data_IF_759013950165
#
_entry.id   IF_759013950165
#
_cell.length_a   1.000
_cell.length_b   1.000
_cell.length_c   1.000
_cell.angle_alpha   90.00
_cell.angle_beta   90.00
_cell.angle_gamma   90.00
#
_symmetry.space_group_name_H-M   'P 1'
#
loop_
_entity.id
_entity.type
_entity.pdbx_description
1 polymer ?
#
# COMPACT_ATOMS: atom_id res chain seq x y z
N UNK A 1 -3.66 16.49 7.20
CA UNK A 1 -3.12 17.63 6.18
C UNK A 1 -3.91 18.03 4.71
N UNK A 2 -4.64 17.60 4.32
CA UNK A 2 -5.27 18.06 3.15
C UNK A 2 -6.56 19.35 3.58
N UNK A 3 -7.27 18.29 4.47
CA UNK A 3 -8.48 18.97 5.14
C UNK A 3 -8.19 20.75 6.09
N UNK A 4 -6.48 20.36 6.98
CA UNK A 4 -6.38 21.89 7.24
C UNK A 4 -5.93 22.76 6.28
N UNK A 5 -5.30 22.41 5.11
CA UNK A 5 -4.59 22.82 4.02
C UNK A 5 -5.97 23.81 3.09
N UNK A 6 -6.90 22.84 2.92
CA UNK A 6 -8.19 23.38 2.09
C UNK A 6 -9.35 24.38 2.72
N UNK A 7 -8.83 23.87 4.49
CA UNK A 7 -9.97 25.09 5.27
C UNK A 7 -9.41 26.37 5.41
N UNK A 8 -7.67 26.71 5.40
CA UNK A 8 -6.72 27.45 5.43
C UNK A 8 -7.34 28.34 3.98
N UNK A 9 -7.03 27.56 2.99
CA UNK A 9 -7.11 28.40 1.70
C UNK A 9 -8.50 28.92 0.98
N UNK A 10 -9.66 28.18 1.38
CA UNK A 10 -11.14 28.50 1.29
C UNK A 10 -11.85 29.23 2.01
N UNK A 11 -11.77 28.62 3.19
CA UNK A 11 -12.44 29.32 4.50
C UNK A 11 -11.55 30.67 5.55
N UNK A 12 -10.32 30.57 4.82
CA UNK A 12 -9.45 31.86 5.67
C UNK A 12 -9.46 31.39 7.60
N UNK A 13 -9.48 29.66 7.19
CA UNK A 13 -9.61 29.30 8.77
C UNK A 13 -8.30 29.29 9.26
N UNK A 14 -8.44 29.29 10.61
CA UNK A 14 -7.15 28.74 11.70
C UNK A 14 -7.06 27.55 12.05
N UNK A 15 -6.20 26.40 11.75
CA UNK A 15 -6.30 24.91 12.26
C UNK A 15 -5.23 24.85 12.99
N UNK A 16 -5.49 23.75 14.62
CA UNK A 16 -4.68 23.09 14.80
C UNK A 16 -4.47 21.46 14.76
N UNK A 17 -3.63 21.10 14.43
CA UNK A 17 -3.22 19.86 13.98
C UNK A 17 -2.97 18.98 15.40
N UNK A 18 -3.32 18.11 16.06
CA UNK A 18 -2.68 17.30 16.79
C UNK A 18 -2.26 15.90 16.36
N UNK A 19 -1.27 15.15 16.41
CA UNK A 19 -0.73 13.70 16.31
C UNK A 19 0.39 13.01 17.41
N UNK A 20 -0.79 11.67 17.96
CA UNK A 20 0.19 11.27 18.27
C UNK A 20 1.60 10.58 18.22
N UNK A 21 1.83 10.72 16.99
CA UNK A 21 3.34 10.28 16.76
C UNK A 21 3.55 11.50 16.89
N UNK A 22 5.25 11.20 17.07
CA UNK A 22 6.57 12.02 16.56
C UNK A 22 6.71 12.94 15.77
N UNK A 23 6.06 12.32 14.66
CA UNK A 23 6.01 13.08 13.36
C UNK A 23 4.56 13.75 12.88
N UNK A 24 5.06 13.92 11.52
CA UNK A 24 3.61 14.41 10.44
C UNK A 24 3.29 13.42 9.71
N UNK A 25 2.02 12.95 8.88
CA UNK A 25 2.13 11.86 7.79
C UNK A 25 1.58 10.59 7.90
N UNK A 26 1.19 10.12 9.53
CA UNK A 26 0.36 9.34 9.60
C UNK A 26 1.81 8.22 8.86
N UNK A 27 0.87 7.11 8.63
CA UNK A 27 1.82 5.87 7.94
C UNK A 27 2.80 6.30 6.45
N UNK A 28 2.72 7.41 5.36
CA UNK A 28 3.43 7.81 4.74
C UNK A 28 4.49 8.61 5.15
N UNK A 29 4.85 8.93 6.58
CA UNK A 29 6.19 9.38 6.79
C UNK A 29 7.48 8.53 6.27
N UNK A 30 8.28 9.02 6.04
CA UNK A 30 9.44 8.85 5.37
C UNK A 30 10.48 9.45 6.43
N UNK A 31 11.85 8.83 6.15
CA UNK A 31 13.20 9.70 6.90
C UNK A 31 13.89 9.35 6.03
N UNK A 32 15.13 9.77 5.72
CA UNK A 32 16.46 9.96 5.11
C UNK A 32 17.18 8.85 6.22
N UNK A 33 17.99 7.97 5.99
CA UNK A 33 18.71 7.01 6.64
C UNK A 33 20.04 7.39 6.25
N UNK A 34 20.79 8.07 7.57
CA UNK A 34 22.23 8.80 7.77
C UNK A 34 23.33 7.58 7.13
N UNK A 35 23.22 6.60 7.65
CA UNK A 35 24.50 5.62 6.90
C UNK A 35 24.20 5.37 5.80
N UNK A 36 23.33 5.07 5.05
CA UNK A 36 22.69 4.32 3.44
C UNK A 36 22.85 5.75 2.75
N UNK A 37 22.16 6.86 3.11
CA UNK A 37 21.42 7.68 2.30
C UNK A 37 19.86 7.72 1.60
N UNK A 38 19.46 6.36 1.93
CA UNK A 38 18.52 5.60 1.43
C UNK A 38 17.09 6.38 2.04
N UNK A 39 16.34 7.07 1.69
CA UNK A 39 14.66 7.20 2.07
C UNK A 39 13.73 5.78 2.40
N UNK A 40 13.45 6.24 3.41
CA UNK A 40 13.02 4.81 4.06
C UNK A 40 11.46 5.24 5.10
N UNK A 41 10.87 4.18 4.35
CA UNK A 41 9.11 4.49 5.06
C UNK A 41 9.07 3.92 6.46
N UNK A 42 8.63 4.63 7.56
CA UNK A 42 8.54 3.49 8.73
C UNK A 42 7.63 3.01 8.75
N UNK A 43 6.34 2.85 7.87
CA UNK A 43 5.27 2.28 7.66
C UNK A 43 5.33 1.16 6.59
N UNK A 44 5.95 1.05 5.87
CA UNK A 44 6.17 0.31 4.93
C UNK A 44 5.89 1.08 4.00
N UNK A 45 6.72 0.41 2.52
CA UNK A 45 6.61 1.19 1.48
C UNK A 45 5.04 2.21 0.81
N UNK A 46 5.21 2.93 0.58
CA UNK A 46 4.29 4.23 0.17
C UNK A 46 4.52 4.31 -1.44
N UNK A 47 3.70 4.21 -2.40
CA UNK A 47 3.99 4.19 -3.99
C UNK A 47 2.86 5.03 -4.44
N UNK A 48 2.74 6.57 -4.87
CA UNK A 48 2.02 7.73 -5.22
C UNK A 48 1.08 7.13 -6.48
N UNK A 49 0.06 6.90 -6.74
CA UNK A 49 -0.21 6.51 -8.02
C UNK A 49 -2.14 6.81 -8.24
N UNK A 50 -1.99 7.93 -9.06
CA UNK A 50 -3.56 7.86 -9.39
C UNK A 50 -3.96 8.33 -10.77
N UNK A 51 -5.46 8.31 -10.95
CA UNK A 51 -5.91 8.62 -12.51
C UNK A 51 -6.91 9.51 -12.04
N UNK A 52 -7.15 10.38 -10.99
CA UNK A 52 -7.85 11.00 -10.77
C UNK A 52 -7.05 12.43 -10.96
N UNK A 53 -7.38 13.47 -11.91
CA UNK A 53 -6.54 14.67 -12.48
C UNK A 53 -6.33 15.71 -11.74
N UNK A 54 -7.86 16.04 -10.69
CA UNK A 54 -7.90 16.96 -9.35
C UNK A 54 -6.72 16.56 -8.63
N UNK A 55 -7.18 15.54 -7.87
CA UNK A 55 -5.71 14.90 -6.90
C UNK A 55 -4.46 14.86 -7.76
N UNK A 56 -4.11 14.81 -8.78
CA UNK A 56 -2.58 14.61 -9.33
C UNK A 56 -2.43 16.11 -9.32
N UNK A 57 -3.25 17.34 -10.03
CA UNK A 57 -3.03 18.63 -9.67
C UNK A 57 -2.63 19.29 -8.66
N UNK A 58 -3.50 18.70 -7.55
CA UNK A 58 -3.48 19.39 -6.25
C UNK A 58 -2.17 18.81 -5.39
N UNK A 59 -1.69 17.83 -4.94
CA UNK A 59 -0.28 17.45 -5.09
C UNK A 59 0.90 17.58 -5.50
N UNK A 60 0.49 18.49 -6.91
CA UNK A 60 2.25 18.58 -7.94
C UNK A 60 2.33 19.77 -7.25
N UNK A 61 0.96 21.05 -6.79
CA UNK A 61 1.20 22.23 -5.94
C UNK A 61 2.36 22.27 -4.93
N UNK A 62 2.77 20.91 -4.42
CA UNK A 62 3.57 20.96 -3.03
C UNK A 62 4.75 20.04 -3.15
N UNK A 63 4.91 19.09 -4.25
CA UNK A 63 5.72 18.02 -4.10
C UNK A 63 5.94 18.14 -6.26
N UNK A 64 7.22 17.86 -6.71
CA UNK A 64 7.47 17.21 -8.06
C UNK A 64 7.46 15.44 -7.64
N UNK A 65 7.18 15.06 -8.64
CA UNK A 65 7.24 13.67 -8.74
C UNK A 65 8.54 12.73 -9.34
N UNK A 66 8.85 11.98 -9.36
CA UNK A 66 10.13 11.47 -9.88
C UNK A 66 8.85 10.78 -11.18
N UNK A 67 9.58 10.14 -12.58
CA UNK A 67 9.35 8.87 -13.46
C UNK A 67 9.09 8.06 -12.68
N UNK A 68 9.33 7.39 -11.72
CA UNK A 68 9.33 5.97 -10.86
C UNK A 68 8.01 5.32 -11.61
N UNK A 69 8.51 4.13 -11.88
CA UNK A 69 7.27 2.97 -11.87
C UNK A 69 7.24 2.11 -11.35
N UNK A 70 5.99 1.41 -10.40
CA UNK A 70 6.58 0.75 -9.51
C UNK A 70 6.35 -0.80 -10.43
N UNK A 71 7.20 -1.82 -10.03
CA UNK A 71 7.35 -3.26 -10.27
C UNK A 71 7.79 -4.18 -9.34
N UNK A 72 7.05 -5.02 -9.59
CA UNK A 72 7.16 -6.35 -8.55
C UNK A 72 7.42 -7.45 -9.11
N UNK A 73 8.12 -8.32 -8.14
CA UNK A 73 8.73 -9.86 -8.78
C UNK A 73 8.16 -10.35 -7.41
N UNK A 74 8.25 -11.50 -7.36
CA UNK A 74 7.43 -12.73 -6.41
C UNK A 74 8.45 -14.04 -7.08
N UNK A 75 9.35 -14.85 -5.86
CA UNK A 75 9.74 -15.46 -5.41
C UNK A 75 8.38 -17.25 -5.55
N UNK A 76 8.97 -17.82 -5.95
CA UNK A 76 8.23 -18.52 -5.80
C UNK A 76 8.76 -20.60 -6.08
N UNK A 77 9.23 -21.37 -5.65
CA UNK A 77 9.99 -21.98 -5.62
C UNK A 77 11.11 -22.15 -6.35
N UNK A 78 11.99 -21.40 -5.79
CA UNK A 78 13.35 -20.75 -5.70
C UNK A 78 13.21 -19.75 -7.65
N UNK A 79 12.10 -19.75 -7.94
CA UNK A 79 12.37 -18.65 -9.56
C UNK A 79 11.94 -17.90 -9.30
N UNK A 80 12.30 -16.75 -9.67
CA UNK A 80 11.70 -15.25 -9.74
C UNK A 80 10.76 -15.08 -10.68
N UNK A 81 9.75 -14.77 -10.80
CA UNK A 81 8.16 -14.04 -11.73
C UNK A 81 8.28 -12.28 -11.83
N UNK A 82 8.26 -11.95 -12.73
CA UNK A 82 7.06 -10.83 -13.50
C UNK A 82 5.84 -10.71 -12.51
N UNK A 83 5.36 -9.99 -11.47
CA UNK A 83 3.92 -9.31 -10.82
C UNK A 83 3.36 -8.09 -11.97
N UNK A 84 2.36 -8.11 -11.67
CA UNK A 84 1.03 -8.66 -11.43
C UNK A 84 1.28 -10.14 -12.74
N UNK A 85 0.55 -11.28 -12.70
CA UNK A 85 0.89 -12.15 -13.19
C UNK A 85 0.24 -11.91 -14.69
N UNK A 86 1.20 -12.02 -15.66
CA UNK A 86 1.88 -11.43 -17.20
C UNK A 86 1.43 -11.89 -17.91
N UNK A 87 1.81 -12.34 -19.40
CA UNK A 87 2.14 -13.39 -20.17
C UNK A 87 3.56 -13.72 -20.34
N UNK A 88 4.34 -13.20 -19.84
CA UNK A 88 5.79 -13.15 -18.94
C UNK A 88 6.02 -14.43 -17.91
N UNK A 89 4.81 -14.04 -16.68
CA UNK A 89 4.57 -15.31 -15.91
C UNK A 89 4.29 -16.00 -16.07
N UNK A 90 3.32 -16.05 -16.78
CA UNK A 90 2.82 -17.19 -17.78
C UNK A 90 3.43 -18.64 -18.20
N UNK A 91 4.25 -17.46 -19.51
CA UNK A 91 5.81 -18.32 -20.34
C UNK A 91 6.32 -18.86 -19.42
N UNK A 92 6.68 -17.89 -18.27
CA UNK A 92 8.00 -18.79 -17.53
C UNK A 92 7.47 -20.04 -16.83
N UNK A 93 6.51 -19.93 -16.16
CA UNK A 93 5.39 -20.65 -15.43
C UNK A 93 5.18 -21.82 -15.56
N UNK A 94 5.04 -22.10 -17.41
CA UNK A 94 4.29 -23.10 -18.00
C UNK A 94 6.11 -23.63 -18.64
N UNK A 95 6.51 -22.59 -18.87
CA UNK A 95 8.11 -23.42 -19.41
C UNK A 95 7.51 -22.92 -21.16
N UNK A 96 6.75 -21.72 -21.83
CA UNK A 96 6.20 -22.16 -22.95
C UNK A 96 6.16 -20.82 -23.72
N UNK A 97 5.60 -20.64 -25.19
CA UNK A 97 6.06 -19.60 -25.63
C UNK A 97 4.79 -19.21 -26.22
N UNK A 98 3.63 -19.42 -25.51
CA UNK A 98 2.30 -18.51 -26.02
C UNK A 98 2.32 -16.93 -26.25
N UNK A 99 1.29 -17.24 -27.51
CA UNK A 99 0.76 -15.81 -27.57
C UNK A 99 0.11 -15.42 -26.83
N UNK A 100 -0.95 -14.01 -26.65
CA UNK A 100 -1.71 -13.49 -26.29
C UNK A 100 -2.95 -14.25 -26.22
N UNK A 101 -3.47 -14.98 -27.09
CA UNK A 101 -4.64 -15.87 -27.59
C UNK A 101 -4.57 -17.05 -26.93
N UNK A 102 -3.52 -17.78 -27.08
CA UNK A 102 -2.97 -18.95 -26.72
C UNK A 102 -3.01 -19.21 -24.87
N UNK A 103 -2.65 -18.33 -24.47
CA UNK A 103 -2.38 -17.91 -23.19
C UNK A 103 -4.03 -17.16 -22.39
N UNK A 104 -4.54 -17.03 -23.00
CA UNK A 104 -6.40 -17.14 -22.47
C UNK A 104 -6.71 -18.34 -22.94
N UNK A 105 -6.83 -18.38 -24.02
CA UNK A 105 -7.20 -20.03 -23.78
C UNK A 105 -6.48 -20.99 -22.54
N UNK A 106 -5.20 -21.24 -22.61
CA UNK A 106 -4.91 -21.79 -21.68
C UNK A 106 -5.60 -21.59 -20.07
N UNK A 107 -5.67 -20.19 -19.67
CA UNK A 107 -6.01 -19.38 -18.33
C UNK A 107 -7.84 -20.06 -17.95
N UNK A 108 -8.56 -19.94 -19.31
CA UNK A 108 -9.71 -20.35 -19.39
C UNK A 108 -10.04 -21.74 -19.29
N UNK A 109 -9.41 -22.63 -19.86
CA UNK A 109 -8.98 -24.14 -19.53
C UNK A 109 -8.85 -24.61 -18.26
N UNK A 110 -7.88 -23.66 -17.60
CA UNK A 110 -7.36 -24.30 -16.08
C UNK A 110 -8.33 -23.53 -15.07
N UNK A 111 -9.26 -22.07 -15.67
CA UNK A 111 -10.16 -21.99 -14.71
C UNK A 111 -11.71 -22.58 -14.84
N UNK A 112 -11.43 -23.45 -15.76
CA UNK A 112 -12.50 -24.67 -16.43
C UNK A 112 -13.21 -25.39 -15.22
N UNK A 113 -12.37 -25.74 -14.29
CA UNK A 113 -12.80 -26.43 -13.08
C UNK A 113 -13.98 -25.76 -11.99
N UNK A 114 -14.21 -24.51 -12.45
CA UNK A 114 -14.94 -23.81 -11.43
C UNK A 114 -16.03 -22.85 -12.19
N UNK A 115 -16.24 -22.95 -13.82
CA UNK A 115 -16.60 -22.28 -14.42
C UNK A 115 -17.98 -22.62 -14.06
N UNK A 116 -18.53 -21.60 -14.29
CA UNK A 116 -20.37 -21.27 -13.57
C UNK A 116 -21.10 -21.64 -12.29
N UNK A 117 -19.85 -21.83 -11.23
CA UNK A 117 -20.07 -21.64 -10.59
C UNK A 117 -19.86 -20.60 -9.64
N UNK A 118 -20.57 -20.01 -8.33
CA UNK A 118 -20.81 -18.54 -7.72
C UNK A 118 -19.79 -18.65 -6.07
N UNK A 119 -18.88 -18.96 -5.95
CA UNK A 119 -17.39 -19.12 -5.00
C UNK A 119 -18.35 -17.85 -3.56
N UNK A 120 -18.24 -18.50 -2.62
CA UNK A 120 -18.60 -17.74 -1.57
C UNK A 120 -17.08 -17.39 -0.53
N UNK A 121 -16.04 -18.49 -1.37
CA UNK A 121 -14.09 -18.00 -0.34
C UNK A 121 -13.64 -17.70 -1.33
N UNK A 122 -12.51 -16.93 -1.16
CA UNK A 122 -11.39 -16.37 -1.68
C UNK A 122 -10.78 -17.54 -2.82
N UNK A 123 -10.40 -18.54 -2.30
CA UNK A 123 -9.94 -19.89 -2.20
C UNK A 123 -10.24 -20.11 -4.18
N UNK A 124 -12.31 -20.75 -3.73
CA UNK A 124 -12.22 -21.02 -4.71
C UNK A 124 -12.43 -20.33 -5.89
N UNK A 125 -13.01 -18.95 -5.39
CA UNK A 125 -13.10 -17.76 -6.70
C UNK A 125 -11.59 -17.25 -7.29
N UNK A 126 -10.36 -17.55 -6.42
CA UNK A 126 -9.25 -17.25 -7.33
C UNK A 126 -8.89 -18.21 -8.42
N UNK A 127 -9.12 -19.51 -8.12
CA UNK A 127 -9.17 -20.74 -8.98
C UNK A 127 -10.23 -20.68 -10.04
N UNK A 128 -11.48 -19.94 -9.77
CA UNK A 128 -12.21 -19.94 -11.19
C UNK A 128 -11.62 -18.75 -11.90
N UNK A 129 -10.69 -17.59 -11.33
CA UNK A 129 -10.65 -16.64 -12.03
C UNK A 129 -8.70 -16.85 -13.00
N UNK A 130 -8.11 -17.59 -12.26
CA UNK A 130 -6.71 -17.91 -12.62
C UNK A 130 -6.22 -19.24 -13.15
N UNK A 131 -7.32 -20.01 -12.71
CA UNK A 131 -6.81 -21.43 -12.86
C UNK A 131 -6.12 -21.95 -11.25
N UNK A 132 -6.20 -23.28 -11.11
CA UNK A 132 -5.58 -23.78 -9.46
C UNK A 132 -4.24 -23.66 -9.70
N UNK A 133 -3.39 -24.03 -10.81
CA UNK A 133 -1.37 -23.76 -10.89
C UNK A 133 -1.30 -22.68 -10.49
N UNK A 134 -1.60 -21.46 -10.85
CA UNK A 134 -0.97 -19.82 -10.70
C UNK A 134 -1.65 -19.36 -9.41
N UNK A 135 -3.09 -20.08 -9.17
CA UNK A 135 -3.75 -19.26 -7.64
C UNK A 135 -2.88 -20.13 -6.79
N UNK A 136 -2.65 -21.60 -7.07
CA UNK A 136 -1.46 -21.86 -5.74
C UNK A 136 -0.12 -21.60 -5.64
N UNK A 137 0.36 -21.62 -6.77
CA UNK A 137 1.73 -20.57 -6.95
C UNK A 137 2.03 -19.46 -6.22
N UNK A 138 1.17 -19.02 -6.85
CA UNK A 138 0.84 -16.86 -6.48
C UNK A 138 -0.01 -16.05 -5.26
N UNK A 139 -0.60 -16.92 -5.00
CA UNK A 139 -2.12 -15.86 -4.45
C UNK A 139 -2.53 -17.11 -2.91
N UNK A 140 -2.63 -18.42 -2.80
CA UNK A 140 -2.83 -18.77 -1.54
C UNK A 140 -2.18 -18.53 -0.98
N UNK A 141 -0.62 -18.97 -0.88
CA UNK A 141 -0.18 -18.17 0.59
C UNK A 141 0.47 -17.26 0.78
N UNK A 142 0.70 -16.50 -0.06
CA UNK A 142 0.46 -14.65 0.12
C UNK A 142 -0.48 -14.63 1.09
N UNK A 143 -0.95 -14.54 0.22
CA UNK A 143 -2.78 -14.34 1.02
C UNK A 143 -2.97 -14.69 2.28
N UNK A 144 -2.66 -16.34 2.59
CA UNK A 144 -2.52 -16.91 3.75
C UNK A 144 -2.14 -15.94 5.10
N UNK A 145 -0.91 -15.85 4.32
CA UNK A 145 0.07 -14.69 5.91
C UNK A 145 -0.36 -13.65 5.34
N UNK A 146 -0.67 -13.09 4.69
CA UNK A 146 -0.93 -11.57 4.32
C UNK A 146 -2.63 -11.66 5.67
N UNK A 147 -3.36 -12.94 5.29
CA UNK A 147 -4.61 -12.56 6.27
C UNK A 147 -4.27 -12.89 7.44
N UNK A 148 -3.59 -14.25 7.99
CA UNK A 148 -3.48 -14.95 9.08
C UNK A 148 -4.72 -15.94 9.53
N UNK A 149 -5.18 -16.22 8.20
CA UNK A 149 -6.52 -16.88 7.71
C UNK A 149 -6.20 -17.85 6.22
N UNK A 150 -6.70 -19.30 6.59
CA UNK A 150 -7.14 -19.56 4.79
C UNK A 150 -7.76 -18.90 3.98
N UNK A 151 -7.43 -19.14 3.06
CA UNK A 151 -8.13 -18.42 1.53
C UNK A 151 -9.56 -19.20 1.68
N UNK A 152 -9.66 -20.14 2.22
CA UNK A 152 -10.90 -21.28 2.11
C UNK A 152 -12.39 -20.43 3.05
N UNK A 153 -11.21 -20.04 4.13
CA UNK A 153 -11.96 -18.78 5.23
C UNK A 153 -12.62 -17.68 5.15
N UNK A 154 -11.85 -17.05 4.07
CA UNK A 154 -12.23 -15.71 3.74
C UNK A 154 -12.99 -15.41 2.65
N UNK A 155 -14.31 -14.09 2.98
CA UNK A 155 -15.03 -14.49 1.79
C UNK A 155 -14.57 -13.50 0.32
N UNK A 156 -15.24 -14.25 -0.66
CA UNK A 156 -15.18 -13.94 -1.85
C UNK A 156 -14.78 -12.33 -2.82
N UNK A 157 -15.36 -11.51 -1.63
CA UNK A 157 -15.87 -10.29 -1.63
C UNK A 157 -14.30 -9.71 -1.84
N UNK A 158 -13.21 -9.89 -1.18
CA UNK A 158 -11.96 -9.62 -1.06
C UNK A 158 -11.02 -9.76 -2.33
N UNK A 159 -11.56 -10.84 -3.15
CA UNK A 159 -10.86 -11.00 -4.48
C UNK A 159 -12.15 -10.56 -5.42
N UNK A 160 -12.48 -9.66 -6.15
CA UNK A 160 -13.51 -9.20 -6.86
C UNK A 160 -12.62 -9.77 -8.31
N UNK A 161 -11.47 -9.02 -8.90
CA UNK A 161 -10.99 -9.53 -9.93
C UNK A 161 -9.25 -9.84 -9.69
N UNK A 162 -8.61 -10.84 -10.11
CA UNK A 162 -7.35 -10.75 -10.47
C UNK A 162 -7.06 -10.34 -11.78
N UNK A 163 -5.94 -9.37 -11.53
CA UNK A 163 -5.75 -8.51 -13.49
C UNK A 163 -4.55 -9.75 -13.98
N UNK A 164 -5.13 -10.80 -14.53
CA UNK A 164 -4.02 -11.34 -15.70
C UNK A 164 -4.32 -10.63 -16.83
N UNK A 165 -2.86 -10.14 -17.05
CA UNK A 165 -2.37 -9.54 -18.33
C UNK A 165 -1.96 -10.56 -19.83
N UNK A 166 -2.91 -10.43 -20.33
CA UNK A 166 -2.20 -10.92 -21.84
C UNK A 166 -1.39 -10.54 -22.86
N UNK A 167 -0.09 -9.19 -21.93
CA UNK A 167 0.27 -8.97 -22.56
C UNK A 167 1.69 -8.60 -21.78
N UNK A 168 2.88 -7.97 -22.01
CA UNK A 168 3.99 -8.04 -20.96
C UNK A 168 4.08 -7.24 -20.41
N UNK A 169 3.39 -6.82 -19.87
CA UNK A 169 3.30 -4.95 -19.32
C UNK A 169 3.42 -5.31 -17.73
N UNK A 170 4.71 -4.98 -16.87
CA UNK A 170 4.46 -5.40 -15.94
C UNK A 170 4.68 -4.38 -14.97
N UNK A 171 4.05 -3.13 -14.94
CA UNK A 171 3.88 -2.30 -14.22
C UNK A 171 2.94 -2.40 -13.34
N UNK A 172 3.10 -2.00 -11.53
CA UNK A 172 2.10 -3.15 -10.96
C UNK A 172 0.90 -2.17 -11.12
N UNK A 173 1.17 -1.05 -11.32
CA UNK A 173 -0.35 0.34 -11.31
C UNK A 173 -0.83 0.21 -12.78
N UNK A 174 -1.71 0.47 -13.11
CA UNK A 174 -2.51 0.90 -14.02
C UNK A 174 -2.98 2.33 -14.43
N UNK A 175 -2.17 3.36 -13.56
CA UNK A 175 -3.23 4.88 -13.17
C UNK A 175 -2.26 5.64 -14.13
N UNK A 176 -2.94 6.49 -14.29
CA UNK A 176 -2.74 7.83 -15.39
C UNK A 176 -1.01 8.61 -14.78
N UNK A 177 -1.01 8.61 -13.55
CA UNK A 177 0.03 9.47 -13.32
C UNK A 177 0.62 8.20 -11.71
N UNK A 178 1.91 8.39 -11.65
CA UNK A 178 2.57 7.49 -10.74
C UNK A 178 4.09 8.24 -10.58
N UNK A 179 4.56 7.94 -10.12
CA UNK A 179 6.01 8.65 -9.35
C UNK A 179 6.27 8.75 -7.15
N UNK A 180 7.32 8.75 -7.23
CA UNK A 180 7.33 9.28 -5.69
C UNK A 180 8.17 10.91 -5.72
N UNK A 181 7.67 11.54 -4.37
CA UNK A 181 7.64 12.63 -4.26
C UNK A 181 9.63 12.26 -4.32
N UNK A 182 9.70 13.73 -5.29
CA UNK A 182 11.45 13.89 -5.41
C UNK A 182 12.04 14.31 -4.05
N UNK A 183 11.69 14.60 -3.14
CA UNK A 183 12.56 15.49 -1.80
C UNK A 183 12.13 14.58 -0.68
N UNK A 184 11.12 13.50 -0.82
CA UNK A 184 10.46 12.61 0.06
C UNK A 184 9.08 12.90 0.46
N UNK A 185 8.03 11.86 1.09
CA UNK A 185 7.18 11.88 1.39
C UNK A 185 7.04 13.28 2.34
N UNK A 186 8.07 13.17 3.34
CA UNK A 186 7.89 14.09 4.58
C UNK A 186 8.29 15.27 4.35
N UNK A 187 8.95 15.84 3.33
CA UNK A 187 8.85 17.08 2.44
C UNK A 187 7.67 17.74 1.63
N UNK A 188 6.92 16.89 0.98
CA UNK A 188 5.80 17.03 0.42
C UNK A 188 4.94 17.12 1.47
N UNK A 189 4.87 16.60 2.90
CA UNK A 189 4.01 16.87 3.92
C UNK A 189 3.66 18.32 4.68
N UNK A 190 5.41 18.97 4.76
CA UNK A 190 5.58 19.78 5.49
C UNK A 190 5.37 21.11 4.48
N UNK A 191 5.49 21.03 2.82
CA UNK A 191 4.83 21.87 2.67
C UNK A 191 3.60 22.05 2.24
N UNK A 192 2.73 20.76 2.32
CA UNK A 192 1.21 21.06 2.38
C UNK A 192 0.43 21.83 3.37
N UNK A 193 1.53 21.72 4.94
CA UNK A 193 0.80 22.94 5.65
C UNK A 193 2.20 23.68 6.17
N UNK A 194 2.34 24.37 5.30
CA UNK A 194 3.77 25.40 5.41
C UNK A 194 2.70 27.00 5.31
N UNK A 195 1.38 26.95 6.29
CA UNK A 195 0.85 28.37 6.00
C UNK A 195 0.76 28.84 7.54
N UNK A 196 1.37 29.97 8.58
CA UNK A 196 0.97 30.40 9.54
C UNK A 196 -0.26 30.46 9.93
N UNK A 197 -0.94 29.93 9.93
CA UNK A 197 -2.42 29.59 10.51
C UNK A 197 -2.62 28.11 10.48
N UNK A 198 -1.63 27.20 9.78
CA UNK A 198 -1.52 25.80 10.61
C UNK A 198 -0.34 25.62 11.57
N UNK A 199 -1.03 24.98 12.53
CA UNK A 199 -0.41 24.46 13.81
C UNK A 199 -0.09 23.21 14.33
N UNK A 200 1.04 22.89 14.02
CA UNK A 200 1.21 21.16 14.75
C UNK A 200 1.62 21.20 16.46
N UNK A 201 1.20 20.19 17.29
CA UNK A 201 1.84 19.27 18.28
C UNK A 201 1.37 17.62 17.80
N UNK A 202 2.86 17.43 18.15
CA UNK A 202 3.04 16.25 18.29
C UNK A 202 3.48 15.55 19.57
N UNK A 203 3.17 14.03 19.73
CA UNK A 203 2.93 13.79 20.68
C UNK A 203 1.86 13.76 21.40
N UNK A 204 0.86 14.44 21.04
CA UNK A 204 -0.61 14.63 21.49
C UNK A 204 -1.67 13.78 21.21
N UNK A 205 -2.31 12.98 22.46
CA UNK A 205 -3.57 12.05 22.35
C UNK A 205 -4.37 12.75 22.53
N UNK A 206 -5.47 12.70 21.57
CA UNK A 206 -7.09 13.70 21.55
C UNK A 206 -7.93 13.12 22.74
N UNK A 207 -7.35 11.94 23.84
CA UNK A 207 -8.16 11.69 24.88
C UNK A 207 -7.33 11.76 26.07
N UNK A 208 -6.31 12.40 25.81
CA UNK A 208 -5.47 12.77 27.27
C UNK A 208 -5.69 14.60 27.73
N UNK A 209 -7.11 13.87 28.78
CA UNK A 209 -7.61 15.45 29.46
C UNK A 209 -6.38 15.92 30.09
N UNK A 210 -5.52 15.91 30.20
CA UNK A 210 -4.16 16.68 30.51
C UNK A 210 -3.92 18.11 29.68
N UNK A 211 -4.36 17.99 28.11
CA UNK A 211 -3.57 18.93 27.50
C UNK A 211 -5.27 19.50 27.04
N UNK A 212 -4.63 20.92 26.07
CA UNK A 212 -5.94 21.73 25.93
C UNK A 212 -6.52 21.06 25.01
N UNK A 213 -6.00 20.33 23.83
CA UNK A 213 -6.85 20.68 22.29
C UNK A 213 -7.44 18.87 22.77
N UNK A 214 -7.72 18.41 24.18
CA UNK A 214 -8.74 17.04 23.99
C UNK A 214 -9.89 17.04 23.44
N UNK A 215 -10.61 16.32 23.61
CA UNK A 215 -11.91 15.78 23.42
C UNK A 215 -13.07 16.83 24.11
N UNK A 216 -12.78 16.57 25.14
CA UNK A 216 -13.92 17.60 26.22
C UNK A 216 -13.91 18.78 26.33
N UNK A 217 -12.14 19.54 26.68
CA UNK A 217 -11.89 20.88 26.02
C UNK A 217 -12.27 21.09 24.87
N UNK A 218 -12.10 20.80 23.30
CA UNK A 218 -12.50 21.32 22.11
C UNK A 218 -14.38 20.76 21.96
N UNK A 219 -15.13 19.94 22.66
CA UNK A 219 -16.45 20.02 22.81
C UNK A 219 -16.71 21.28 23.70
N UNK A 220 -16.51 21.25 24.90
CA UNK A 220 -16.63 22.23 25.31
C UNK A 220 -16.50 23.69 25.17
N UNK A 221 -15.86 23.93 24.56
CA UNK A 221 -15.45 25.24 23.56
C UNK A 221 -15.94 25.57 22.44
N UNK A 222 -16.94 24.68 21.89
CA UNK A 222 -17.46 24.42 20.82
C UNK A 222 -16.62 24.73 19.51
N UNK A 223 -15.31 23.76 19.55
CA UNK A 223 -14.53 24.01 17.99
C UNK A 223 -15.14 22.88 17.28
N UNK A 224 -15.22 23.01 16.02
CA UNK A 224 -15.23 22.13 15.04
C UNK A 224 -14.27 21.01 14.86
N UNK A 225 -14.58 19.77 14.66
CA UNK A 225 -13.65 18.58 15.35
C UNK A 225 -13.46 17.86 14.34
N UNK A 226 -12.23 17.42 13.18
CA UNK A 226 -12.28 16.65 12.22
C UNK A 226 -11.42 15.49 12.81
N UNK A 227 -11.83 14.93 13.24
CA UNK A 227 -10.87 13.28 13.87
C UNK A 227 -10.88 12.05 12.67
N UNK A 228 -9.42 11.60 12.63
CA UNK A 228 -8.87 10.67 11.64
C UNK A 228 -8.70 9.36 12.62
N UNK A 229 -8.96 9.44 14.05
CA UNK A 229 -8.19 8.09 14.24
C UNK A 229 -9.15 7.16 14.29
N UNK A 230 -9.34 6.25 15.41
CA UNK A 230 -10.13 4.58 15.51
C UNK A 230 -11.05 5.25 15.65
N UNK A 231 -12.49 4.71 14.74
CA UNK A 231 -14.08 4.99 15.31
C UNK A 231 -15.23 4.62 16.36
N UNK A 232 -13.98 3.22 16.73
CA UNK A 232 -14.22 2.36 18.15
C UNK A 232 -13.90 3.19 18.95
N UNK A 233 -12.65 3.52 19.04
CA UNK A 233 -11.76 4.46 20.36
C UNK A 233 -12.54 5.15 21.03
N UNK A 234 -13.09 6.42 19.60
CA UNK A 234 -13.42 7.65 19.83
C UNK A 234 -15.33 7.75 20.12
N UNK A 235 -15.88 6.38 19.99
CA UNK A 235 -16.94 5.92 20.83
C UNK A 235 -16.68 5.19 22.23
N UNK A 236 -15.54 5.15 22.88
CA UNK A 236 -15.21 4.07 23.77
C UNK A 236 -15.40 2.80 24.32
N UNK A 237 -15.42 2.08 22.73
CA UNK A 237 -15.79 0.76 22.64
C UNK A 237 -16.94 -0.10 22.54
N UNK A 238 -18.16 0.92 22.46
CA UNK A 238 -19.46 0.87 23.42
C UNK A 238 -20.21 -0.20 22.26
N UNK A 239 -19.73 -0.45 20.99
CA UNK A 239 -19.85 -1.53 19.95
C UNK A 239 -18.93 -2.69 20.03
N UNK A 240 -17.79 -3.14 21.15
CA UNK A 240 -17.00 -3.33 20.70
C UNK A 240 -15.89 -3.64 19.88
N UNK A 241 -14.55 -3.82 19.86
CA UNK A 241 -13.71 -3.27 19.16
C UNK A 241 -13.34 -3.55 17.46
N UNK A 242 -13.08 -2.94 16.63
CA UNK A 242 -12.95 -3.09 15.33
C UNK A 242 -11.38 -3.89 15.02
N UNK A 243 -12.04 -5.18 14.35
CA UNK A 243 -10.78 -5.77 13.74
C UNK A 243 -10.16 -5.18 12.62
N UNK A 244 -8.88 -4.69 13.21
CA UNK A 244 -8.08 -4.01 12.11
C UNK A 244 -7.34 -5.25 11.98
N UNK A 245 -6.11 -5.24 10.81
CA UNK A 245 -4.89 -5.85 10.55
C UNK A 245 -3.88 -4.85 10.57
N UNK A 246 -2.84 -5.44 11.15
CA UNK A 246 -1.07 -5.04 11.36
C UNK A 246 -0.27 -5.63 10.18
N UNK A 247 0.93 -5.36 10.35
CA UNK A 247 1.84 -5.74 10.02
C UNK A 247 3.28 -5.31 10.55
N UNK A 248 4.26 -5.72 10.33
CA UNK A 248 5.86 -6.16 11.69
C UNK A 248 6.34 -5.73 10.59
N UNK A 249 7.38 -4.90 10.94
CA UNK A 249 8.79 -4.73 9.84
C UNK A 249 10.00 -4.83 10.29
N UNK A 250 11.17 -5.67 10.09
CA UNK A 250 12.27 -6.15 10.12
C UNK A 250 13.47 -5.65 9.35
N UNK A 251 13.84 -4.54 10.22
CA UNK A 251 15.19 -4.22 9.12
C UNK A 251 16.20 -5.16 9.62
N UNK A 252 16.68 -5.20 7.70
CA UNK A 252 17.98 -5.81 7.62
C UNK A 252 19.01 -4.97 6.77
N UNK A 253 20.20 -5.17 7.43
CA UNK A 253 21.27 -3.89 6.53
C UNK A 253 22.12 -5.77 6.27
N UNK A 254 22.64 -5.20 4.65
CA UNK A 254 23.76 -5.78 4.51
C UNK A 254 24.86 -5.55 3.40
N UNK A 255 25.65 -5.82 3.80
CA UNK A 255 27.58 -5.65 3.62
C UNK A 255 27.59 -5.35 1.90
N UNK A 256 26.54 -5.91 1.35
CA UNK A 256 26.24 -5.86 -0.25
C UNK A 256 25.45 -4.20 -1.04
N UNK A 257 25.91 -4.40 -2.08
CA UNK A 257 25.38 -3.05 -2.20
C UNK A 257 23.89 -2.81 -2.85
N UNK A 258 23.08 -4.38 -3.71
CA UNK A 258 21.65 -4.82 -3.71
C UNK A 258 21.93 -6.21 -3.61
N UNK A 259 20.89 -6.23 -2.55
CA UNK A 259 20.55 -7.56 -2.59
C UNK A 259 19.41 -7.94 -3.78
N UNK A 260 18.30 -7.39 -3.80
CA UNK A 260 16.97 -8.49 -4.34
C UNK A 260 16.88 -7.29 -6.06
N UNK A 261 17.48 -6.38 -6.12
CA UNK A 261 18.08 -6.09 -7.65
C UNK A 261 16.33 -5.19 -7.75
N UNK A 262 15.52 -5.37 -6.90
CA UNK A 262 13.97 -4.44 -7.61
C UNK A 262 13.54 -4.11 -6.05
N UNK A 263 12.78 -3.16 -6.18
CA UNK A 263 12.28 -2.39 -4.67
C UNK A 263 11.24 -3.23 -3.96
N UNK A 264 10.68 -3.83 -4.58
CA UNK A 264 9.48 -5.45 -3.75
C UNK A 264 9.94 -6.18 -4.38
N UNK A 265 10.43 -7.24 -3.06
CA UNK A 265 10.17 -8.72 -3.93
C UNK A 265 9.22 -9.84 -3.38
N UNK A 266 8.34 -10.51 -3.67
CA UNK A 266 7.58 -10.55 -2.99
C UNK A 266 7.53 -12.53 -2.70
N UNK A 267 7.54 -12.74 -1.28
CA UNK A 267 7.96 -14.26 -1.55
C UNK A 267 6.57 -14.89 -1.40
N UNK A 268 5.86 -16.11 -2.19
CA UNK A 268 4.75 -16.53 -2.36
C UNK A 268 4.78 -17.99 -1.36
N UNK A 269 5.57 -18.53 -1.39
CA UNK A 269 5.74 -19.46 -0.69
C UNK A 269 5.47 -19.74 0.85
N UNK A 270 5.12 -20.74 1.36
CA UNK A 270 4.82 -20.69 2.59
C UNK A 270 5.65 -21.06 3.76
N UNK A 271 6.43 -21.40 3.31
CA UNK A 271 7.90 -21.81 4.27
C UNK A 271 8.07 -20.68 4.74
N UNK A 272 8.57 -19.68 3.37
CA UNK A 272 9.04 -17.93 3.68
C UNK A 272 7.81 -17.49 4.78
N UNK A 273 8.61 -16.76 6.06
CA UNK A 273 7.25 -16.39 7.29
C UNK A 273 6.74 -15.19 7.22
N UNK A 274 7.74 -14.70 6.30
CA UNK A 274 6.90 -12.79 5.68
C UNK A 274 6.67 -12.55 4.24
N UNK A 275 5.96 -11.80 4.03
CA UNK A 275 4.78 -11.55 2.40
C UNK A 275 5.75 -10.78 1.76
N UNK A 276 6.78 -10.06 2.02
CA UNK A 276 7.64 -9.37 1.00
C UNK A 276 8.76 -8.56 1.75
N UNK A 277 9.43 -8.78 1.12
CA UNK A 277 10.98 -7.45 0.95
C UNK A 277 11.02 -6.44 0.66
N UNK A 278 11.31 -5.37 1.04
CA UNK A 278 11.44 -4.02 0.35
C UNK A 278 12.88 -3.27 0.64
N UNK A 279 13.27 -3.25 -0.97
CA UNK A 279 15.03 -2.81 -0.85
C UNK A 279 14.86 -0.93 -1.56
N UNK A 280 14.54 -0.12 0.10
CA UNK A 280 14.10 1.30 -0.22
C UNK A 280 15.39 1.99 -1.78
N UNK A 281 16.47 1.85 -1.95
CA UNK A 281 17.38 2.22 -2.31
C UNK A 281 16.68 2.06 -3.47
N UNK A 282 16.13 1.02 -4.38
CA UNK A 282 15.51 0.43 -5.43
C UNK A 282 14.33 1.50 -5.90
N UNK A 283 13.66 2.37 -5.04
CA UNK A 283 12.95 3.62 -5.16
C UNK A 283 13.30 4.66 -5.97
N UNK A 284 14.26 5.22 -5.14
CA UNK A 284 15.40 6.77 -6.03
C UNK A 284 16.44 6.10 -6.31
N UNK A 285 16.80 5.34 -7.70
CA UNK A 285 17.99 4.78 -8.50
C UNK A 285 18.50 6.01 -8.64
N UNK A 286 18.17 7.07 -8.76
CA UNK A 286 18.72 8.71 -9.29
C UNK A 286 19.88 9.12 -7.86
N UNK A 287 19.52 8.43 -6.92
CA UNK A 287 19.96 9.21 -5.67
C UNK A 287 20.86 8.17 -5.04
#
# INVERSE_FOLDING_TARGET
LTVAQQAVEHAGARVHIIDVRDHIGGNAYSYMDEETGAEIHKYGAHLFHTSNKRVWDYVNRFTSFTDYVHRVYATHDGEVYPLPINLGTINQFFHARYTPAEAQKLIAEQAGELAGTDPQNLNDKGIQLIGRPLYEAFIKNYTGKQWQTDPAELPASIVKRLPVRFNYDNRYFKDTWEGLPADGYTKWMERMIDDPRITVSLGVDFFDESQPYNRKALRAAGVPVVYTGPVDRYFGYELGDLKWRTVDFKEVRYDEGDHFGCPVMNFSDADVPYTRAIEFKNFNPER
#
